data_IF_888861127876
#
_entry.id   IF_888861127876
#
_cell.length_a   1.000
_cell.length_b   1.000
_cell.length_c   1.000
_cell.angle_alpha   90.00
_cell.angle_beta   90.00
_cell.angle_gamma   90.00
#
_symmetry.space_group_name_H-M   'P 1'
#
loop_
_entity.id
_entity.type
_entity.pdbx_description
1 polymer ?
#
# COMPACT_ATOMS: atom_id res chain seq x y z
N UNK A 1 -19.49 -0.51 15.06
CA UNK A 1 -19.00 -1.34 13.21
C UNK A 1 -17.31 -1.35 13.80
N UNK A 2 -17.01 -2.23 13.31
CA UNK A 2 -15.45 -2.80 13.14
C UNK A 2 -14.71 -3.82 12.53
N UNK A 3 -15.06 -3.30 10.99
CA UNK A 3 -14.56 -4.83 10.03
C UNK A 3 -14.06 -4.24 9.30
N UNK A 4 -14.08 -2.71 8.76
CA UNK A 4 -13.82 -1.99 7.30
C UNK A 4 -12.25 -2.56 6.81
N UNK A 5 -12.06 -2.41 8.40
CA UNK A 5 -9.94 -2.89 7.51
C UNK A 5 -9.58 -4.06 7.47
N UNK A 6 -10.52 -5.35 8.07
CA UNK A 6 -10.35 -6.47 7.73
C UNK A 6 -10.07 -6.74 6.60
N UNK A 7 -8.82 -7.84 6.37
CA UNK A 7 -8.58 -8.07 5.03
C UNK A 7 -9.88 -9.05 4.53
N UNK A 8 -10.87 -8.63 3.42
CA UNK A 8 -11.91 -9.35 3.02
C UNK A 8 -11.35 -10.77 2.14
N UNK A 9 -10.65 -10.27 1.24
CA UNK A 9 -9.48 -11.33 0.26
C UNK A 9 -8.24 -11.11 0.26
N UNK A 10 -7.16 -12.26 -0.19
CA UNK A 10 -5.96 -12.29 -0.45
C UNK A 10 -5.90 -11.93 -1.85
N UNK A 11 -5.54 -11.18 -2.49
CA UNK A 11 -5.26 -11.07 -3.98
C UNK A 11 -4.28 -11.70 -4.60
N UNK A 12 -4.05 -12.20 -5.08
CA UNK A 12 -2.86 -12.79 -6.10
C UNK A 12 -1.70 -11.55 -6.44
N UNK A 13 -0.36 -11.94 -6.09
CA UNK A 13 0.88 -10.96 -6.31
C UNK A 13 0.56 -11.09 -7.66
N UNK A 14 0.51 -11.83 -9.04
CA UNK A 14 0.70 -11.36 -10.29
C UNK A 14 0.06 -10.95 -10.47
N UNK A 15 -1.27 -11.43 -10.59
CA UNK A 15 -2.57 -9.98 -10.67
C UNK A 15 -2.48 -9.06 -10.73
N UNK A 16 -2.14 -8.47 -9.21
CA UNK A 16 -1.96 -7.54 -8.71
C UNK A 16 -0.67 -6.73 -9.19
N UNK A 17 0.42 -7.27 -9.37
CA UNK A 17 1.52 -6.50 -10.55
C UNK A 17 0.85 -6.31 -11.57
N UNK A 18 0.20 -7.45 -12.66
CA UNK A 18 -0.35 -6.96 -13.37
C UNK A 18 -1.18 -5.69 -14.02
N UNK A 19 -2.23 -5.79 -12.93
CA UNK A 19 -2.82 -4.25 -12.36
C UNK A 19 -2.50 -2.80 -12.14
N UNK A 20 -1.45 -3.00 -11.26
CA UNK A 20 -0.32 -1.90 -11.20
C UNK A 20 -0.27 -1.06 -12.51
N UNK A 21 0.78 -2.32 -13.25
CA UNK A 21 1.16 -1.91 -14.42
C UNK A 21 0.37 -1.43 -15.44
N UNK A 22 -1.03 -1.09 -15.08
CA UNK A 22 -1.66 -0.51 -16.27
C UNK A 22 -1.90 0.72 -15.64
N UNK A 23 -1.27 1.63 -14.22
CA UNK A 23 -1.56 2.57 -13.99
C UNK A 23 -0.20 3.51 -14.77
N UNK A 24 -0.27 4.51 -14.83
CA UNK A 24 1.15 5.34 -15.33
C UNK A 24 1.22 5.86 -14.17
N UNK A 25 2.70 6.59 -14.28
CA UNK A 25 3.49 7.00 -12.76
C UNK A 25 2.46 8.04 -12.28
N UNK A 26 1.83 9.26 -13.52
CA UNK A 26 1.38 10.11 -12.76
C UNK A 26 -0.13 9.96 -12.02
N UNK A 27 -0.76 8.73 -12.73
CA UNK A 27 -2.55 8.89 -11.82
C UNK A 27 -1.97 7.88 -10.40
N UNK A 28 -0.76 7.76 -9.88
CA UNK A 28 -0.01 8.00 -8.34
C UNK A 28 -0.74 9.01 -7.55
N UNK A 29 -1.56 8.99 -7.02
CA UNK A 29 -2.15 10.31 -6.09
C UNK A 29 -1.55 10.34 -4.33
N UNK A 30 -0.43 10.88 -3.59
CA UNK A 30 -0.71 10.85 -2.31
C UNK A 30 -0.89 12.50 -2.09
N UNK A 31 -1.92 12.20 -0.66
CA UNK A 31 -2.62 13.20 -0.13
C UNK A 31 -2.06 13.87 1.03
N UNK A 32 -1.97 15.02 1.87
CA UNK A 32 -1.10 15.53 2.98
C UNK A 32 -1.76 14.25 4.17
N UNK A 33 -2.98 13.66 4.19
CA UNK A 33 -3.53 12.43 4.70
C UNK A 33 -2.54 11.34 4.78
N UNK A 34 -2.12 10.77 3.66
CA UNK A 34 -1.07 9.74 3.44
C UNK A 34 0.39 9.41 4.77
N UNK A 35 0.51 10.89 4.46
CA UNK A 35 1.77 11.50 5.77
C UNK A 35 1.36 11.63 7.21
N UNK A 36 -0.18 11.65 7.37
CA UNK A 36 -0.58 12.04 8.88
C UNK A 36 -0.23 11.29 10.03
N UNK A 37 -0.03 9.39 9.39
CA UNK A 37 0.42 8.64 10.37
C UNK A 37 1.87 8.76 10.73
N UNK A 38 2.74 9.99 10.00
CA UNK A 38 4.34 10.11 9.94
C UNK A 38 4.47 10.61 11.11
N UNK A 39 5.56 10.31 11.60
CA UNK A 39 6.42 11.14 12.24
C UNK A 39 7.47 12.09 11.53
N UNK A 40 7.81 13.25 11.70
CA UNK A 40 8.81 14.07 10.83
C UNK A 40 10.03 13.37 10.53
N UNK A 41 10.52 12.16 11.02
CA UNK A 41 11.36 11.59 10.96
C UNK A 41 11.05 10.69 9.03
N UNK A 42 10.06 10.08 9.52
CA UNK A 42 9.67 9.51 8.58
C UNK A 42 9.30 9.98 7.49
N UNK A 43 8.56 11.32 7.67
CA UNK A 43 8.32 12.26 6.70
C UNK A 43 9.58 12.54 5.75
N UNK A 44 10.35 12.70 6.00
CA UNK A 44 11.84 12.58 5.53
C UNK A 44 12.50 11.71 4.39
N UNK A 45 12.39 10.12 5.16
CA UNK A 45 12.71 8.99 4.45
C UNK A 45 11.87 8.63 3.27
N UNK A 46 10.49 8.72 2.99
CA UNK A 46 9.58 8.19 2.61
C UNK A 46 8.68 9.30 2.04
N UNK A 47 8.88 9.90 0.88
CA UNK A 47 8.01 10.42 0.02
C UNK A 47 7.27 10.24 -1.38
N UNK A 48 6.46 10.49 -1.51
CA UNK A 48 5.45 10.30 -2.67
C UNK A 48 6.05 9.86 -3.99
N UNK A 49 7.08 10.33 -4.31
CA UNK A 49 7.80 9.32 -5.23
C UNK A 49 8.68 8.22 -5.08
N UNK A 50 9.03 8.03 -3.65
CA UNK A 50 9.21 6.25 -3.26
C UNK A 50 8.51 5.42 -2.90
N UNK A 51 6.70 5.79 -2.57
CA UNK A 51 5.82 5.03 -2.36
C UNK A 51 5.55 4.80 -3.84
N UNK A 52 5.45 5.43 -4.64
CA UNK A 52 5.29 5.23 -6.50
C UNK A 52 6.38 4.38 -6.72
N UNK A 53 7.64 4.04 -6.37
CA UNK A 53 8.77 3.51 -6.74
C UNK A 53 8.59 2.46 -6.13
N UNK A 54 8.02 2.36 -4.64
CA UNK A 54 7.70 1.01 -4.27
C UNK A 54 6.79 -0.12 -5.29
N UNK A 55 5.57 0.79 -5.27
CA UNK A 55 4.49 0.33 -5.89
C UNK A 55 4.61 -0.35 -7.38
N UNK A 56 5.51 0.13 -8.17
CA UNK A 56 5.75 -0.14 -9.62
C UNK A 56 6.56 -0.94 -9.48
N UNK A 57 7.92 -0.70 -9.02
CA UNK A 57 8.88 -1.63 -9.22
C UNK A 57 9.22 -3.09 -8.19
N UNK A 58 8.60 -2.92 -7.04
CA UNK A 58 8.69 -3.80 -6.13
C UNK A 58 7.75 -4.84 -6.36
N UNK A 59 8.14 -6.26 -5.94
CA UNK A 59 6.85 -7.25 -5.68
C UNK A 59 6.55 -7.20 -4.47
N UNK A 60 5.32 -7.17 -4.01
CA UNK A 60 4.89 -7.09 -2.47
C UNK A 60 4.34 -8.79 -2.22
N UNK A 61 5.15 -9.08 -0.80
CA UNK A 61 5.03 -10.44 -0.63
C UNK A 61 3.43 -11.00 -0.16
N UNK A 62 2.50 -9.65 0.15
CA UNK A 62 1.71 -9.67 0.38
C UNK A 62 0.88 -8.74 0.37
N UNK A 63 -0.68 -9.17 -0.37
CA UNK A 63 -1.85 -8.55 -0.77
C UNK A 63 -3.10 -8.70 -0.27
N UNK A 64 -3.78 -8.08 -0.19
CA UNK A 64 -5.34 -8.10 0.51
C UNK A 64 -5.98 -7.11 0.49
N UNK A 65 -7.51 -7.14 -0.40
CA UNK A 65 -8.46 -6.25 -0.67
C UNK A 65 -8.94 -6.31 1.06
N UNK A 66 -9.59 -5.32 1.31
CA UNK A 66 -10.47 -4.83 2.37
C UNK A 66 -11.59 -4.64 2.35
N UNK A 67 -12.54 -4.31 3.15
CA UNK A 67 -14.26 -4.28 2.99
C UNK A 67 -14.49 -2.85 2.78
N UNK A 68 -13.64 -1.91 3.14
CA UNK A 68 -13.65 -0.78 2.74
C UNK A 68 -12.75 -0.55 0.77
N UNK A 69 -12.74 -1.51 0.36
CA UNK A 69 -12.48 -1.45 -1.14
C UNK A 69 -11.26 -0.84 -1.35
N UNK A 70 -10.19 -0.88 -0.28
CA UNK A 70 -8.80 -0.44 -0.35
C UNK A 70 -8.14 -1.76 -0.19
N UNK A 71 -6.64 -1.55 -0.93
CA UNK A 71 -5.90 -2.75 -0.49
C UNK A 71 -4.64 -2.28 0.37
N UNK A 72 -4.89 -3.67 1.27
CA UNK A 72 -3.27 -3.43 1.80
C UNK A 72 -2.60 -4.16 1.49
N UNK A 73 -1.51 -3.60 1.44
CA UNK A 73 -0.23 -3.87 0.11
C UNK A 73 1.23 -4.07 1.40
N UNK A 74 1.55 -5.94 1.07
CA UNK A 74 3.01 -5.60 2.21
C UNK A 74 4.04 -5.65 1.39
N UNK A 75 4.83 -5.19 1.55
CA UNK A 75 6.49 -5.28 1.00
C UNK A 75 7.69 -5.13 2.26
N UNK A 76 8.92 -5.93 1.54
CA UNK A 76 9.89 -5.72 2.47
C UNK A 76 10.75 -4.48 1.96
N UNK A 77 10.77 -3.73 2.80
CA UNK A 77 11.76 -2.60 2.65
C UNK A 77 12.94 -1.76 3.70
N UNK A 78 13.94 -2.07 3.42
CA UNK A 78 14.79 -2.12 4.53
C UNK A 78 14.95 -3.14 5.19
N UNK A 79 14.82 -4.13 5.61
CA UNK A 79 15.22 -5.47 6.38
C UNK A 79 13.57 -5.21 7.26
N UNK A 80 12.69 -4.29 7.07
CA UNK A 80 11.54 -3.95 7.52
C UNK A 80 9.90 -4.17 6.59
N UNK A 81 9.02 -4.97 7.52
CA UNK A 81 7.74 -5.11 7.07
C UNK A 81 7.15 -3.74 6.72
N UNK A 82 6.83 -2.97 5.55
CA UNK A 82 6.21 -2.04 4.67
C UNK A 82 4.80 -2.42 4.41
N UNK A 83 3.32 -1.75 5.13
CA UNK A 83 2.33 -2.18 4.74
C UNK A 83 1.68 -0.90 4.31
N UNK A 84 1.29 -0.76 2.90
CA UNK A 84 0.87 0.37 2.01
C UNK A 84 -0.54 0.15 2.36
N UNK A 85 -1.78 1.28 2.36
CA UNK A 85 -3.01 1.07 2.06
C UNK A 85 -3.41 1.80 0.74
N UNK A 86 -3.66 1.47 -0.40
CA UNK A 86 -4.02 2.30 -1.38
C UNK A 86 -5.49 1.99 -1.96
N UNK A 87 -6.58 3.00 -2.93
CA UNK A 87 -7.23 2.69 -3.15
C UNK A 87 -6.90 3.11 -4.83
N UNK A 88 -7.51 1.90 -5.11
CA UNK A 88 -7.20 1.79 -6.92
C UNK A 88 -8.96 2.03 -7.54
N UNK A 89 -8.76 2.97 -8.50
CA UNK A 89 -9.89 3.51 -8.92
C UNK A 89 -9.68 3.58 -11.09
N UNK A 90 -10.76 3.65 -11.46
CA UNK A 90 -10.58 3.36 -12.78
C UNK A 90 -9.44 4.28 -13.45
N UNK A 91 -9.36 5.49 -12.60
CA UNK A 91 -8.44 6.73 -13.30
C UNK A 91 -7.14 6.60 -12.67
N UNK A 92 -7.08 6.81 -11.37
CA UNK A 92 -6.08 6.78 -10.17
C UNK A 92 -5.56 5.80 -9.13
N UNK A 93 -4.71 6.08 -8.53
CA UNK A 93 -4.17 5.37 -7.68
C UNK A 93 -4.15 6.39 -6.35
N UNK A 94 -5.21 6.06 -5.49
CA UNK A 94 -5.03 6.84 -4.30
C UNK A 94 -3.86 6.42 -3.17
N UNK A 95 -2.63 6.80 -2.62
CA UNK A 95 -2.53 6.23 -1.42
C UNK A 95 -2.80 6.91 -0.44
N UNK A 96 -3.41 5.82 0.85
CA UNK A 96 -4.75 6.71 1.50
C UNK A 96 -3.29 6.52 2.82
N UNK A 97 -2.71 6.05 3.34
CA UNK A 97 -1.61 5.83 4.04
C UNK A 97 -0.54 4.08 4.13
N UNK A 98 0.41 4.52 4.76
CA UNK A 98 1.43 3.57 4.91
C UNK A 98 2.13 3.82 6.28
N UNK A 99 2.27 2.51 6.50
CA UNK A 99 3.10 2.72 7.73
C UNK A 99 4.19 1.30 7.99
N UNK A 100 5.48 1.11 8.64
CA UNK A 100 5.94 -0.17 9.08
C UNK A 100 4.89 -0.98 9.95
N UNK A 101 5.14 -2.13 9.99
CA UNK A 101 4.80 -3.30 10.75
C UNK A 101 5.54 -4.14 11.31
N UNK A 102 5.49 -5.23 12.69
CA UNK A 102 6.12 -6.14 12.86
C UNK A 102 5.90 -7.48 12.07
N UNK A 103 6.59 -8.46 12.01
CA UNK A 103 6.08 -10.07 11.97
C UNK A 103 4.58 -10.49 12.46
N UNK A 104 4.62 -10.11 13.48
CA UNK A 104 3.13 -10.58 14.04
C UNK A 104 1.83 -9.65 13.78
N UNK A 105 2.28 -8.64 13.18
CA UNK A 105 1.11 -7.71 12.37
C UNK A 105 0.70 -8.13 10.92
N UNK A 106 1.41 -9.40 10.14
CA UNK A 106 1.28 -9.60 9.04
C UNK A 106 -0.15 -10.71 9.21
N UNK A 107 -0.75 -10.40 8.80
CA UNK A 107 -2.24 -10.96 8.22
C UNK A 107 -2.20 -12.65 7.90
N UNK A 108 -2.40 -14.20 8.48
CA UNK A 108 -2.06 -15.45 8.14
C UNK A 108 -3.30 -15.42 7.55
N UNK A 109 -3.51 -15.49 6.52
CA UNK A 109 -4.20 -15.25 5.08
C UNK A 109 -3.70 -16.46 4.18
#
# INVERSE_FOLDING_TARGET
>A
MINETKIEKKVNIKEFIEFVKEYKKEQFECTEHTFFRLSEKQRKIITSSELRRILINKTPFLVGSQYNKNYAIFYKYQNRNLKIIANFNNRKVKIVTFYFIEEWQIPKI
#
